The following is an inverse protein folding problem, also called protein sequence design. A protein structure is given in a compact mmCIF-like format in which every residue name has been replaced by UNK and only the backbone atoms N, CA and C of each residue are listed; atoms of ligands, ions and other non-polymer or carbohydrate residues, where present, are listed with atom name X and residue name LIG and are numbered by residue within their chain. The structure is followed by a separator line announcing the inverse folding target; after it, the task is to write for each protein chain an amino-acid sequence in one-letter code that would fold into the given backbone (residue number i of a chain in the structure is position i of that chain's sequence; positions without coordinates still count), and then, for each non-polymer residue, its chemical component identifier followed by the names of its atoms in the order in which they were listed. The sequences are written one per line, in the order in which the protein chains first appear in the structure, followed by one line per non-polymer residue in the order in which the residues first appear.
data_IF_437772759282
#
_entry.id   IF_437772759282
#
_cell.length_a   1.000
_cell.length_b   1.000
_cell.length_c   1.000
_cell.angle_alpha   90.00
_cell.angle_beta   90.00
_cell.angle_gamma   90.00
#
_symmetry.space_group_name_H-M   'P 1'
#
loop_
_entity.id
_entity.type
_entity.pdbx_description
1 polymer ?
#
# COMPACT_ATOMS: atom_id res chain seq x y z
N UNK A 1 -69.09 -32.57 11.08
CA UNK A 1 -67.78 -32.09 10.10
C UNK A 1 -66.99 -31.07 10.28
N UNK A 2 -67.44 -29.99 9.90
CA UNK A 2 -66.92 -28.24 9.95
C UNK A 2 -65.57 -28.55 11.76
N UNK A 3 -65.81 -28.98 12.38
CA UNK A 3 -64.85 -28.86 13.85
C UNK A 3 -63.89 -30.45 13.20
N UNK A 4 -64.01 -31.34 13.12
CA UNK A 4 -63.42 -31.86 12.41
C UNK A 4 -61.99 -31.69 11.39
N UNK A 5 -62.40 -30.56 10.92
CA UNK A 5 -62.09 -30.07 9.34
C UNK A 5 -60.95 -29.04 10.27
N UNK A 6 -61.44 -28.06 11.04
CA UNK A 6 -60.58 -27.78 11.89
C UNK A 6 -59.64 -27.89 12.89
N UNK A 7 -59.90 -29.17 13.24
CA UNK A 7 -59.15 -29.71 13.90
C UNK A 7 -57.70 -30.12 13.63
N UNK A 8 -58.22 -30.76 11.97
CA UNK A 8 -57.18 -31.35 11.20
C UNK A 8 -56.19 -30.20 10.70
N UNK A 9 -56.97 -29.10 10.26
CA UNK A 9 -56.39 -27.70 9.71
C UNK A 9 -54.82 -27.22 11.13
N UNK A 10 -55.83 -27.23 12.10
CA UNK A 10 -54.71 -26.99 13.08
C UNK A 10 -53.91 -27.76 13.71
N UNK A 11 -53.83 -28.77 13.81
CA UNK A 11 -53.12 -30.35 13.55
C UNK A 11 -51.78 -29.88 12.87
N UNK A 12 -52.04 -29.54 11.55
CA UNK A 12 -51.30 -29.54 10.09
C UNK A 12 -50.39 -28.11 10.42
N UNK A 13 -51.23 -26.98 11.28
CA UNK A 13 -50.02 -25.82 10.96
C UNK A 13 -49.26 -25.95 11.88
N UNK A 14 -49.38 -27.10 13.37
CA UNK A 14 -48.80 -27.60 14.76
C UNK A 14 -47.38 -28.19 14.00
N UNK A 15 -47.39 -28.80 12.41
CA UNK A 15 -46.39 -29.46 11.75
C UNK A 15 -45.21 -28.53 11.42
N UNK A 16 -45.81 -27.57 10.76
CA UNK A 16 -44.59 -26.67 10.52
C UNK A 16 -43.61 -26.05 11.56
N UNK A 17 -44.02 -25.92 12.59
CA UNK A 17 -42.93 -25.10 12.95
C UNK A 17 -41.54 -25.65 13.89
N UNK A 18 -41.70 -27.35 13.32
CA UNK A 18 -40.53 -28.12 13.84
C UNK A 18 -39.05 -27.90 13.05
N UNK A 19 -39.07 -27.40 11.45
CA UNK A 19 -37.91 -27.29 10.90
C UNK A 19 -36.95 -26.41 11.07
N UNK A 20 -37.41 -25.76 11.99
CA UNK A 20 -35.96 -24.26 11.88
C UNK A 20 -35.62 -24.35 12.94
N UNK A 21 -34.79 -25.00 13.86
CA UNK A 21 -34.01 -25.22 14.46
C UNK A 21 -32.98 -26.12 14.09
N UNK A 22 -32.26 -25.88 13.13
CA UNK A 22 -31.06 -26.75 12.94
C UNK A 22 -30.09 -26.25 14.58
N UNK A 23 -29.57 -27.22 15.22
CA UNK A 23 -28.81 -26.87 16.38
C UNK A 23 -27.48 -26.19 15.99
N UNK A 24 -27.17 -26.37 14.60
CA UNK A 24 -25.94 -25.30 14.08
C UNK A 24 -26.70 -24.15 13.86
N UNK A 25 -27.51 -23.70 14.12
CA UNK A 25 -27.27 -21.62 13.77
C UNK A 25 -25.92 -21.84 14.01
N UNK A 26 -25.37 -21.31 13.26
CA UNK A 26 -23.67 -20.82 12.89
C UNK A 26 -24.27 -19.15 13.39
N UNK A 27 -24.24 -18.76 14.52
CA UNK A 27 -24.21 -17.45 15.30
C UNK A 27 -22.81 -17.44 14.88
N UNK A 28 -22.40 -16.21 14.38
CA UNK A 28 -21.15 -15.29 13.75
C UNK A 28 -19.78 -15.36 14.89
N UNK A 29 -20.45 -15.86 16.00
CA UNK A 29 -19.50 -16.04 17.10
C UNK A 29 -18.91 -17.24 18.10
N UNK A 30 -19.34 -18.42 17.14
CA UNK A 30 -19.45 -19.84 17.58
C UNK A 30 -17.87 -20.40 16.63
N UNK A 31 -17.00 -21.18 16.84
CA UNK A 31 -16.13 -21.90 15.87
C UNK A 31 -17.17 -22.94 15.50
N UNK A 32 -17.06 -22.99 14.40
CA UNK A 32 -17.77 -24.25 13.26
C UNK A 32 -16.49 -25.55 13.55
N UNK A 33 -15.52 -25.26 13.99
CA UNK A 33 -14.41 -26.50 14.68
C UNK A 33 -14.47 -27.44 15.62
N UNK A 34 -14.81 -26.27 16.97
CA UNK A 34 -14.82 -26.56 18.04
C UNK A 34 -16.21 -26.49 18.83
N UNK A 35 -17.03 -25.46 18.25
CA UNK A 35 -18.39 -25.09 19.13
C UNK A 35 -18.40 -24.25 20.41
N UNK A 36 -16.96 -23.75 20.42
CA UNK A 36 -16.51 -22.70 21.21
C UNK A 36 -17.06 -21.28 21.01
N UNK A 37 -17.28 -20.72 22.16
CA UNK A 37 -17.50 -19.11 21.71
C UNK A 37 -16.19 -18.39 21.09
N UNK A 38 -16.18 -17.54 19.95
CA UNK A 38 -15.45 -16.70 19.51
C UNK A 38 -15.28 -15.21 20.07
N UNK A 39 -14.28 -14.49 20.87
CA UNK A 39 -14.48 -13.41 21.30
C UNK A 39 -15.50 -13.19 22.22
N UNK A 40 -15.50 -13.93 22.99
CA UNK A 40 -16.05 -14.36 24.31
C UNK A 40 -15.58 -13.10 25.39
N UNK A 41 -15.90 -12.59 26.16
CA UNK A 41 -15.82 -11.35 27.48
C UNK A 41 -14.75 -12.57 28.55
N UNK A 42 -15.11 -13.51 28.69
CA UNK A 42 -14.35 -14.62 29.74
C UNK A 42 -13.40 -14.80 28.91
N UNK A 43 -12.61 -14.69 27.99
CA UNK A 43 -11.72 -15.45 27.69
C UNK A 43 -11.69 -16.32 26.80
N UNK A 44 -10.59 -17.09 26.23
CA UNK A 44 -10.62 -17.86 24.96
C UNK A 44 -9.92 -17.47 23.84
N UNK A 45 -10.41 -18.18 22.63
CA UNK A 45 -10.00 -17.54 21.32
C UNK A 45 -10.47 -16.26 20.69
N UNK A 46 -9.50 -15.24 21.02
CA UNK A 46 -9.65 -13.44 20.29
C UNK A 46 -9.46 -13.23 19.43
N UNK A 47 -10.43 -13.09 18.10
CA UNK A 47 -10.47 -12.94 16.87
C UNK A 47 -10.95 -11.67 16.52
N UNK A 48 -10.70 -11.06 15.39
CA UNK A 48 -11.11 -9.55 14.98
C UNK A 48 -11.87 -9.63 14.26
N UNK A 49 -13.05 -9.37 14.71
CA UNK A 49 -14.49 -9.83 13.10
C UNK A 49 -14.64 -7.67 12.46
N UNK A 50 -13.98 -7.20 12.92
CA UNK A 50 -14.19 -5.44 12.69
C UNK A 50 -12.46 -5.31 11.99
N UNK A 51 -12.15 -6.19 11.13
CA UNK A 51 -11.00 -5.79 10.57
C UNK A 51 -11.30 -4.53 9.66
N UNK A 52 -10.60 -3.23 9.78
CA UNK A 52 -10.89 -2.77 8.31
C UNK A 52 -9.34 -2.88 7.44
N UNK A 53 -9.56 -2.92 5.73
CA UNK A 53 -8.64 -2.61 5.37
C UNK A 53 -7.83 -1.61 5.28
N UNK A 54 -6.14 -1.91 5.63
CA UNK A 54 -4.88 -0.81 5.81
C UNK A 54 -5.53 0.16 4.48
N UNK A 55 -5.38 1.43 5.36
CA UNK A 55 -5.62 3.06 4.78
C UNK A 55 -4.44 3.01 3.63
N UNK A 56 -4.92 3.69 2.87
CA UNK A 56 -3.76 3.94 1.33
C UNK A 56 -3.40 4.75 2.41
N UNK A 57 -1.50 4.63 1.74
CA UNK A 57 -0.22 5.68 2.08
C UNK A 57 -0.79 7.31 1.78
N UNK A 58 -0.15 8.45 2.34
CA UNK A 58 -0.45 9.60 1.33
C UNK A 58 -0.52 9.50 0.20
N UNK A 59 -0.73 10.51 -0.90
CA UNK A 59 -1.37 10.64 -2.18
C UNK A 59 -1.14 9.13 -2.72
N UNK A 60 -1.30 8.27 -2.30
CA UNK A 60 -1.29 6.92 -3.09
C UNK A 60 -2.80 6.33 -2.90
N UNK A 61 -3.04 5.53 -4.18
CA UNK A 61 -4.08 4.46 -4.45
C UNK A 61 -3.98 3.25 -4.67
N UNK A 62 -5.00 2.28 -3.76
CA UNK A 62 -4.60 0.89 -3.56
C UNK A 62 -4.76 0.55 -5.42
N UNK A 63 -3.86 -0.25 -6.15
CA UNK A 63 -4.02 -1.01 -7.51
C UNK A 63 -4.41 -2.51 -6.90
N UNK A 64 -6.04 -2.58 -7.09
CA UNK A 64 -6.61 -4.05 -6.95
C UNK A 64 -5.19 -5.21 -7.87
N UNK A 65 -5.12 -6.50 -7.32
CA UNK A 65 -4.53 -7.30 -8.19
C UNK A 65 -5.54 -8.05 -9.35
N UNK A 66 -4.66 -8.65 -10.09
CA UNK A 66 -5.51 -9.43 -11.42
C UNK A 66 -4.57 -9.64 -12.31
N UNK A 67 -5.01 -10.66 -12.99
CA UNK A 67 -4.50 -10.82 -14.17
C UNK A 67 -4.61 -9.78 -15.67
N UNK A 68 -3.61 -9.68 -16.13
CA UNK A 68 -3.68 -8.77 -17.69
C UNK A 68 -2.87 -9.60 -18.73
N UNK A 69 -3.37 -9.55 -20.19
CA UNK A 69 -2.76 -10.06 -21.16
C UNK A 69 -1.25 -8.62 -21.31
N UNK A 70 -0.14 -8.97 -21.33
CA UNK A 70 0.71 -8.23 -21.95
C UNK A 70 1.31 -9.05 -22.92
N UNK A 71 1.78 -7.90 -23.93
CA UNK A 71 2.27 -7.82 -25.50
C UNK A 71 1.09 -7.30 -26.77
N UNK A 72 1.52 -7.88 -27.70
CA UNK A 72 0.80 -7.76 -28.78
C UNK A 72 -0.86 -8.69 -28.94
N UNK A 73 -1.97 -7.56 -28.54
CA UNK A 73 -3.43 -8.35 -28.31
C UNK A 73 -3.83 -8.71 -30.08
N UNK A 74 -3.31 -7.78 -31.03
CA UNK A 74 -4.25 -7.34 -32.05
C UNK A 74 -2.93 -7.58 -33.24
N UNK A 75 -3.17 -7.83 -34.54
CA UNK A 75 -2.71 -7.55 -35.71
C UNK A 75 -1.22 -7.24 -35.60
N UNK A 76 -0.22 -8.03 -35.79
CA UNK A 76 1.56 -7.18 -35.85
C UNK A 76 1.31 -7.23 -37.02
N UNK A 77 1.72 -5.83 -37.69
CA UNK A 77 1.39 -5.40 -39.05
C UNK A 77 3.44 -5.77 -39.50
N UNK A 78 3.95 -5.74 -38.83
CA UNK A 78 5.50 -6.35 -39.12
C UNK A 78 5.70 -7.56 -39.02
N UNK A 79 4.87 -8.54 -38.82
CA UNK A 79 4.91 -9.96 -38.41
C UNK A 79 6.30 -10.34 -37.83
N UNK A 80 6.83 -9.73 -36.32
CA UNK A 80 8.20 -10.15 -36.27
C UNK A 80 8.27 -11.02 -34.99
N UNK A 81 6.57 -11.16 -34.95
CA UNK A 81 6.73 -12.09 -33.60
C UNK A 81 7.10 -11.72 -32.37
N UNK A 82 7.73 -10.97 -32.00
CA UNK A 82 8.73 -10.53 -30.87
C UNK A 82 8.16 -10.26 -29.98
N UNK A 83 6.67 -10.05 -29.78
CA UNK A 83 5.88 -9.81 -28.57
C UNK A 83 4.66 -10.42 -28.36
N UNK A 84 4.86 -11.70 -28.51
CA UNK A 84 3.31 -12.66 -28.33
C UNK A 84 2.53 -12.04 -27.07
N UNK A 85 1.13 -12.19 -27.06
CA UNK A 85 0.77 -11.78 -26.27
C UNK A 85 0.79 -13.20 -24.84
N UNK A 86 0.56 -12.27 -23.77
CA UNK A 86 1.37 -13.52 -22.35
C UNK A 86 0.75 -13.18 -21.53
N UNK A 87 -0.10 -13.67 -20.22
CA UNK A 87 -0.90 -13.41 -19.22
C UNK A 87 -0.06 -13.29 -18.19
N UNK A 88 -0.09 -12.57 -17.19
CA UNK A 88 0.42 -12.46 -15.98
C UNK A 88 -0.39 -11.50 -15.17
N UNK A 89 0.17 -12.31 -13.72
CA UNK A 89 -0.56 -11.96 -12.70
C UNK A 89 0.21 -11.20 -11.80
N UNK A 90 -0.85 -10.00 -11.23
CA UNK A 90 -0.13 -8.92 -10.22
C UNK A 90 -0.73 -9.04 -8.82
N UNK A 91 0.24 -8.76 -8.14
CA UNK A 91 -0.87 -8.99 -6.67
C UNK A 91 -1.18 -7.09 -6.43
N UNK A 92 -2.04 -7.18 -5.52
CA UNK A 92 -2.46 -5.64 -5.38
C UNK A 92 -1.38 -5.19 -4.65
N UNK A 93 -1.16 -3.46 -5.22
CA UNK A 93 -0.17 -3.08 -4.49
C UNK A 93 -0.42 -0.95 -4.92
N UNK A 94 0.26 -0.51 -3.89
CA UNK A 94 -0.14 1.03 -3.90
C UNK A 94 0.77 1.85 -4.64
N UNK A 95 0.15 2.62 -5.66
CA UNK A 95 0.76 3.45 -6.51
C UNK A 95 0.77 5.26 -6.02
N UNK A 96 1.23 6.03 -6.50
CA UNK A 96 1.09 7.20 -6.13
C UNK A 96 -0.07 7.73 -7.31
N UNK A 97 -0.39 8.87 -7.04
CA UNK A 97 -1.95 9.39 -7.70
C UNK A 97 -0.64 10.60 -8.56
N UNK A 98 0.53 10.90 -8.45
CA UNK A 98 0.88 11.50 -9.10
C UNK A 98 2.54 11.34 -9.16
N UNK A 99 3.28 11.82 -9.97
CA UNK A 99 4.81 11.64 -10.12
C UNK A 99 5.66 12.22 -9.20
N UNK A 100 6.69 11.34 -8.19
CA UNK A 100 7.34 12.36 -7.31
C UNK A 100 7.61 13.18 -7.44
N UNK A 101 8.02 13.94 -6.29
CA UNK A 101 8.37 15.60 -6.78
C UNK A 101 9.87 15.73 -6.00
N UNK A 102 10.08 17.51 -6.30
CA UNK A 102 11.43 17.66 -5.97
C UNK A 102 11.29 17.76 -4.45
N UNK A 103 10.47 18.08 -3.35
CA UNK A 103 10.27 18.39 -2.29
C UNK A 103 10.16 16.92 -1.96
N UNK A 104 9.32 16.00 -1.87
CA UNK A 104 9.30 14.95 -1.72
C UNK A 104 11.00 14.01 -1.81
N UNK A 105 11.51 14.40 -2.57
CA UNK A 105 12.95 13.42 -2.63
C UNK A 105 13.90 14.27 -1.99
N UNK A 106 13.69 15.60 -1.86
CA UNK A 106 14.53 16.28 -0.84
C UNK A 106 14.13 15.76 0.69
N UNK A 107 13.10 15.66 1.03
CA UNK A 107 12.40 14.98 2.48
C UNK A 107 13.66 13.41 2.50
N UNK A 108 13.47 13.25 1.69
CA UNK A 108 14.99 11.71 1.47
C UNK A 108 16.25 12.13 1.29
N UNK A 109 16.58 12.73 1.21
CA UNK A 109 18.05 13.16 1.30
C UNK A 109 18.15 13.83 2.46
N UNK A 110 17.16 14.76 3.02
CA UNK A 110 17.45 15.31 4.12
C UNK A 110 17.21 14.07 5.61
N UNK A 111 17.05 13.34 5.28
CA UNK A 111 16.59 12.03 6.44
C UNK A 111 17.98 11.61 6.20
N UNK A 112 18.44 11.22 4.45
CA UNK A 112 20.11 10.41 4.64
C UNK A 112 20.79 11.19 5.31
N UNK A 113 20.79 12.36 5.11
CA UNK A 113 22.16 13.77 5.33
C UNK A 113 22.15 13.48 7.16
N UNK A 114 20.86 13.44 7.73
CA UNK A 114 20.64 13.32 8.95
C UNK A 114 21.38 11.93 9.38
N UNK A 115 20.82 10.95 9.27
CA UNK A 115 21.09 9.48 9.36
C UNK A 115 22.32 8.70 9.36
N UNK A 116 22.99 9.47 8.22
CA UNK A 116 23.88 9.17 7.12
C UNK A 116 25.02 10.19 7.12
N UNK A 117 25.50 11.19 7.87
CA UNK A 117 26.02 12.17 7.66
C UNK A 117 27.49 12.00 6.65
N UNK A 118 28.04 13.16 5.78
CA UNK A 118 28.74 12.81 4.62
C UNK A 118 29.87 13.21 4.81
N UNK A 119 29.79 13.61 6.55
CA UNK A 119 31.59 14.04 6.85
C UNK A 119 31.61 13.09 7.17
N UNK A 120 31.01 11.18 7.80
CA UNK A 120 31.90 10.18 7.95
C UNK A 120 32.13 9.96 6.72
N UNK A 121 33.60 9.49 6.20
CA UNK A 121 33.87 8.79 5.31
C UNK A 121 33.22 7.29 5.17
N UNK A 122 33.22 6.47 5.80
CA UNK A 122 32.73 5.72 5.67
C UNK A 122 31.08 5.27 5.82
N UNK A 123 29.88 6.72 5.71
CA UNK A 123 28.97 6.85 5.32
C UNK A 123 28.39 7.54 3.94
N UNK A 124 29.76 8.56 3.90
CA UNK A 124 29.61 9.40 2.94
C UNK A 124 28.99 8.68 1.04
N UNK A 125 29.18 7.61 0.74
CA UNK A 125 28.85 6.63 -0.32
C UNK A 125 27.48 6.83 -0.31
N UNK A 126 26.29 6.51 0.93
CA UNK A 126 25.52 6.44 1.09
C UNK A 126 24.24 7.69 0.59
N UNK A 127 24.51 8.70 1.06
CA UNK A 127 24.50 9.89 0.69
C UNK A 127 24.74 10.39 -0.90
N UNK A 128 25.63 10.58 -1.13
CA UNK A 128 26.26 10.69 -2.50
C UNK A 128 25.44 9.72 -3.86
N UNK A 129 25.04 8.40 -3.35
CA UNK A 129 24.48 7.54 -4.17
C UNK A 129 22.82 8.00 -4.45
N UNK A 130 22.56 8.75 -3.35
CA UNK A 130 21.00 8.95 -3.56
C UNK A 130 20.90 10.63 -3.99
N UNK A 131 22.27 10.80 -4.82
CA UNK A 131 21.68 12.44 -5.13
C UNK A 131 21.48 12.23 -7.01
N UNK A 132 20.48 12.91 -7.19
CA UNK A 132 19.74 13.02 -8.42
C UNK A 132 21.41 13.61 -9.42
N UNK A 133 20.95 12.82 -10.74
CA UNK A 133 22.24 13.77 -11.63
C UNK A 133 21.16 14.51 -12.41
N UNK A 134 22.02 15.79 -11.94
CA UNK A 134 21.46 17.09 -12.14
C UNK A 134 22.12 17.91 -13.52
N UNK A 135 23.28 16.83 -14.41
CA UNK A 135 23.74 17.14 -15.47
C UNK A 135 22.74 16.52 -16.90
N UNK A 136 21.59 16.14 -16.71
CA UNK A 136 20.49 15.39 -17.33
C UNK A 136 19.96 16.85 -18.11
N UNK A 137 20.10 18.21 -17.21
CA UNK A 137 19.90 19.47 -17.79
C UNK A 137 20.76 19.78 -18.69
N UNK A 138 21.73 19.31 -19.32
CA UNK A 138 22.80 20.04 -20.22
C UNK A 138 22.36 19.37 -21.99
N UNK A 139 22.14 20.43 -22.18
CA UNK A 139 21.89 20.39 -23.70
C UNK A 139 23.06 20.92 -24.46
N UNK A 140 23.30 20.36 -25.55
CA UNK A 140 24.73 20.53 -26.54
C UNK A 140 24.42 21.69 -27.15
N UNK A 141 22.74 22.18 -27.37
CA UNK A 141 22.05 22.70 -28.56
C UNK A 141 21.76 24.13 -27.58
N UNK A 142 21.60 23.77 -26.22
CA UNK A 142 21.07 25.28 -25.49
C UNK A 142 21.62 25.34 -24.27
N UNK A 143 21.72 26.99 -23.53
CA UNK A 143 22.31 26.83 -22.38
C UNK A 143 20.91 26.56 -21.33
N UNK A 144 21.10 25.40 -20.72
CA UNK A 144 20.66 24.90 -19.18
C UNK A 144 21.34 25.03 -17.81
N UNK A 145 22.29 26.13 -17.38
CA UNK A 145 22.74 25.78 -16.65
C UNK A 145 22.19 26.51 -15.02
N UNK A 146 20.91 27.29 -15.30
CA UNK A 146 20.10 27.61 -14.25
C UNK A 146 18.92 26.43 -14.17
N UNK A 147 18.96 25.91 -15.10
CA UNK A 147 18.34 24.18 -14.91
C UNK A 147 18.99 23.08 -13.86
N UNK A 148 19.89 22.97 -14.32
CA UNK A 148 21.32 22.22 -13.22
C UNK A 148 21.67 22.53 -12.26
N UNK A 149 21.19 23.90 -11.58
CA UNK A 149 21.77 24.82 -10.39
C UNK A 149 20.24 24.82 -9.74
N UNK A 150 18.89 24.75 -9.78
CA UNK A 150 18.38 25.28 -9.07
C UNK A 150 17.18 24.55 -9.19
N UNK A 151 16.92 23.68 -10.48
CA UNK A 151 15.65 22.66 -10.80
C UNK A 151 15.41 21.82 -9.41
N UNK A 152 16.19 21.26 -8.99
CA UNK A 152 15.85 20.29 -7.64
C UNK A 152 15.57 20.97 -6.51
N UNK A 153 16.66 22.05 -6.08
CA UNK A 153 16.70 22.89 -4.94
C UNK A 153 15.99 23.89 -4.76
N UNK A 154 15.30 24.83 -5.86
CA UNK A 154 14.19 26.12 -6.12
C UNK A 154 12.61 26.26 -5.73
N UNK A 155 12.54 26.83 -5.03
CA UNK A 155 11.20 26.54 -4.19
C UNK A 155 9.85 26.57 -5.44
N UNK A 156 10.36 27.09 -6.30
CA UNK A 156 9.69 27.13 -7.64
C UNK A 156 9.08 26.14 -8.35
N UNK A 157 10.08 25.24 -7.70
CA UNK A 157 10.33 23.94 -8.40
C UNK A 157 9.86 22.76 -7.88
N UNK A 158 9.79 23.10 -6.59
CA UNK A 158 9.21 22.16 -5.43
C UNK A 158 8.02 21.11 -5.77
N UNK A 159 7.12 21.22 -6.22
CA UNK A 159 6.19 20.39 -6.92
C UNK A 159 5.88 19.96 -7.94
N UNK A 160 7.49 20.47 -9.17
CA UNK A 160 7.69 19.59 -10.17
C UNK A 160 8.10 18.40 -10.34
N UNK A 161 7.89 16.74 -10.95
CA UNK A 161 8.91 15.87 -11.10
C UNK A 161 10.27 15.89 -10.33
N UNK A 162 10.63 14.87 -9.50
CA UNK A 162 12.04 14.85 -10.07
C UNK A 162 12.53 14.22 -10.87
N UNK A 163 14.00 14.27 -10.90
CA UNK A 163 14.49 14.38 -12.47
C UNK A 163 16.12 14.40 -12.37
N UNK A 164 16.32 13.26 -13.30
CA UNK A 164 17.92 13.09 -13.51
C UNK A 164 17.95 11.46 -12.07
N UNK A 165 16.31 10.76 -11.74
CA UNK A 165 17.22 9.84 -10.69
C UNK A 165 17.18 7.98 -11.11
N UNK A 166 18.08 7.79 -11.01
CA UNK A 166 18.07 6.12 -11.82
C UNK A 166 17.28 5.27 -10.97
N UNK A 167 16.74 3.99 -11.74
CA UNK A 167 15.89 3.03 -11.27
C UNK A 167 16.52 2.79 -10.08
N UNK A 168 17.79 2.69 -9.69
CA UNK A 168 18.06 2.38 -8.08
C UNK A 168 17.71 2.97 -7.28
N UNK A 169 18.14 4.18 -7.39
CA UNK A 169 17.56 5.41 -6.49
C UNK A 169 16.23 5.21 -6.43
N UNK A 170 15.56 5.18 -7.55
CA UNK A 170 13.59 5.49 -6.87
C UNK A 170 13.43 3.92 -6.38
N UNK A 171 13.83 2.71 -6.39
CA UNK A 171 13.96 2.02 -5.79
C UNK A 171 14.32 2.05 -4.29
N UNK A 172 15.63 2.21 -3.87
CA UNK A 172 15.70 2.63 -1.84
C UNK A 172 14.67 3.99 -1.70
N UNK A 173 14.42 4.48 -2.97
CA UNK A 173 12.88 5.79 -2.10
C UNK A 173 11.97 5.02 -2.26
N UNK A 174 11.63 4.06 -2.62
CA UNK A 174 10.37 3.87 -2.05
C UNK A 174 10.35 2.34 -0.82
N UNK A 175 11.34 1.86 -0.53
CA UNK A 175 11.63 1.58 0.65
C UNK A 175 11.62 2.20 1.26
N UNK A 176 12.66 3.72 1.78
CA UNK A 176 12.57 4.81 2.73
C UNK A 176 11.32 4.46 2.89
N UNK A 177 10.48 5.57 2.17
CA UNK A 177 9.25 5.53 2.17
C UNK A 177 8.32 4.17 2.76
N UNK A 178 8.16 3.60 2.41
CA UNK A 178 7.22 1.90 2.97
C UNK A 178 7.61 2.47 4.55
N UNK A 179 9.00 2.47 4.88
CA UNK A 179 9.59 1.90 6.43
C UNK A 179 8.94 3.35 7.35
N UNK A 180 8.65 4.80 6.32
CA UNK A 180 8.53 5.99 7.41
C UNK A 180 7.32 5.93 7.00
N UNK A 181 6.59 5.57 6.40
CA UNK A 181 4.92 5.17 7.07
C UNK A 181 4.32 3.87 7.93
N UNK A 182 5.29 2.88 7.92
CA UNK A 182 5.12 2.00 8.93
C UNK A 182 5.27 2.71 10.43
N UNK A 183 6.66 3.22 10.54
CA UNK A 183 6.69 3.95 11.68
C UNK A 183 5.74 4.74 12.28
N UNK A 184 4.57 5.84 11.43
CA UNK A 184 3.35 6.46 11.52
C UNK A 184 2.62 5.51 12.23
N UNK A 185 2.43 4.30 11.53
CA UNK A 185 1.23 3.82 11.62
C UNK A 185 1.89 3.21 13.41
N UNK A 186 2.99 2.63 13.36
CA UNK A 186 3.23 2.27 14.66
C UNK A 186 2.89 2.93 15.93
N UNK A 187 3.36 4.40 15.26
CA UNK A 187 3.36 5.21 16.36
C UNK A 187 2.00 5.84 17.13
N UNK A 188 0.64 6.04 15.40
CA UNK A 188 -0.41 6.23 15.96
C UNK A 188 -1.13 4.80 16.43
N UNK A 189 -0.42 3.65 16.45
CA UNK A 189 -1.28 2.73 17.66
C UNK A 189 -0.41 2.72 18.90
N UNK A 190 0.44 3.46 19.18
CA UNK A 190 0.81 3.32 20.31
C UNK A 190 1.81 2.41 20.74
N UNK A 191 2.51 1.38 19.91
CA UNK A 191 3.76 0.77 19.57
C UNK A 191 5.16 1.33 19.12
N UNK A 192 5.09 2.12 18.76
CA UNK A 192 6.46 3.00 18.88
C UNK A 192 6.22 4.71 19.67
N UNK A 193 7.15 4.94 20.43
CA UNK A 193 6.79 6.30 20.87
C UNK A 193 8.45 7.25 20.43
N UNK A 194 7.94 8.02 19.61
CA UNK A 194 9.16 8.71 19.22
C UNK A 194 9.68 9.68 19.80
N UNK A 195 10.99 9.17 20.21
CA UNK A 195 12.13 10.03 21.09
C UNK A 195 12.25 11.61 20.11
N UNK A 196 11.77 12.63 20.89
CA UNK A 196 11.76 13.71 20.52
C UNK A 196 13.16 14.75 20.54
N UNK A 197 13.93 14.21 21.62
CA UNK A 197 15.28 14.01 21.73
C UNK A 197 16.56 14.17 20.71
N UNK A 198 16.08 12.73 19.95
CA UNK A 198 16.84 12.26 19.25
C UNK A 198 16.65 13.50 17.68
N UNK A 199 15.42 13.82 17.18
CA UNK A 199 15.00 14.26 16.09
C UNK A 199 15.34 16.03 16.28
N UNK A 200 15.89 16.18 17.59
CA UNK A 200 16.63 17.93 17.99
C UNK A 200 17.73 18.02 17.94
N UNK A 201 18.30 16.83 17.54
CA UNK A 201 19.94 16.94 17.79
C UNK A 201 20.81 16.91 16.12
N UNK A 202 20.47 18.62 15.79
CA UNK A 202 21.06 18.72 14.95
C UNK A 202 21.14 21.03 15.30
#
# INVERSE_FOLDING_TARGET
RLYILLIICFSFMLMFESCNRSPFSSSKNVSSATGWSINDKKGGFQYNTNFKGQEAPPNMVLIEGGTYTKGRVQDDPMRDWNNSANQQHIQSFYMDITEVTNMMYLEYLDWLKRNYPPENESLREIYTNALPDTLVWRNKLGYSEDMVNNYLRHPAYANYPVVGVSWVQAYEFTEWRSDRYQELLLEREGYLVRDAKLDSVN
#
